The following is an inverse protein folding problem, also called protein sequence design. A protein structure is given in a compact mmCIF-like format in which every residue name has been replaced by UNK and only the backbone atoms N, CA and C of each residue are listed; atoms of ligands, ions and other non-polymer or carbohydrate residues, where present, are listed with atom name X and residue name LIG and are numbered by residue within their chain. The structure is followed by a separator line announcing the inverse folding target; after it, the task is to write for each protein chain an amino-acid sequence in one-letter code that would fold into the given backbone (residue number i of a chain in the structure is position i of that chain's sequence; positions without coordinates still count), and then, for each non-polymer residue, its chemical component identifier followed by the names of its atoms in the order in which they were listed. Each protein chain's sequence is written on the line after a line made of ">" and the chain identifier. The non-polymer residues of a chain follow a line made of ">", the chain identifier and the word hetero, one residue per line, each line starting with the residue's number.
data_IF_497198419390
#
_entry.id   IF_497198419390
#
_cell.length_a   1.000
_cell.length_b   1.000
_cell.length_c   1.000
_cell.angle_alpha   90.00
_cell.angle_beta   90.00
_cell.angle_gamma   90.00
#
_symmetry.space_group_name_H-M   'P 1'
#
loop_
_entity.id
_entity.type
_entity.pdbx_description
1 polymer ?
#
# COMPACT_ATOMS: atom_id res chain seq x y z
N UNK A 1 55.24 -13.21 13.29
CA UNK A 1 55.75 -12.31 12.45
C UNK A 1 53.72 -12.83 11.88
N UNK A 2 53.44 -11.34 11.64
CA UNK A 2 51.84 -11.78 10.59
C UNK A 2 50.60 -11.28 11.65
N UNK A 3 50.75 -9.88 11.64
CA UNK A 3 49.43 -8.84 11.52
C UNK A 3 47.98 -9.49 12.33
N UNK A 4 47.91 -9.80 13.10
CA UNK A 4 46.62 -9.34 13.99
C UNK A 4 46.92 -8.40 14.58
N UNK A 5 45.89 -7.06 14.45
CA UNK A 5 46.10 -5.63 14.98
C UNK A 5 46.08 -4.26 14.32
N UNK A 6 44.91 -4.67 13.42
CA UNK A 6 44.36 -3.38 12.58
C UNK A 6 42.95 -3.03 12.62
N UNK A 7 42.37 -3.33 13.65
CA UNK A 7 41.18 -3.15 13.41
C UNK A 7 40.70 -2.62 14.51
N UNK A 8 41.46 -2.08 15.74
CA UNK A 8 41.61 -1.18 16.62
C UNK A 8 42.15 0.35 16.69
N UNK A 9 41.98 0.59 15.32
CA UNK A 9 42.73 1.65 15.24
C UNK A 9 42.17 2.92 14.24
N UNK A 10 40.86 3.20 14.09
CA UNK A 10 40.08 4.37 13.49
C UNK A 10 39.20 4.60 13.97
N UNK A 11 38.81 4.48 15.71
CA UNK A 11 38.18 4.59 16.41
C UNK A 11 38.91 5.70 17.41
N UNK A 12 39.87 6.51 16.73
CA UNK A 12 40.85 7.20 17.83
C UNK A 12 41.27 8.54 16.66
N UNK A 13 40.59 8.67 15.91
CA UNK A 13 41.03 10.48 15.34
C UNK A 13 39.66 11.17 15.61
N UNK A 14 40.10 12.27 15.83
CA UNK A 14 39.19 13.60 16.20
C UNK A 14 38.73 14.22 15.08
N UNK A 15 38.11 13.74 14.18
CA UNK A 15 37.66 14.42 12.96
C UNK A 15 36.71 13.92 12.04
N UNK A 16 35.55 13.21 12.97
CA UNK A 16 34.16 13.43 13.36
C UNK A 16 33.34 14.33 14.08
N UNK A 17 33.20 15.73 13.40
CA UNK A 17 32.75 16.93 13.94
C UNK A 17 30.78 16.71 13.99
N UNK A 18 30.51 17.12 14.65
CA UNK A 18 29.10 16.74 15.43
C UNK A 18 27.85 16.53 14.44
N UNK A 19 28.22 17.50 13.28
CA UNK A 19 27.95 17.17 12.05
C UNK A 19 27.87 16.08 11.05
N UNK A 20 28.91 15.47 11.20
CA UNK A 20 29.11 14.35 10.57
C UNK A 20 28.53 12.76 10.91
N UNK A 21 28.69 13.19 12.75
CA UNK A 21 27.70 12.72 13.34
C UNK A 21 26.51 12.48 12.74
N UNK A 22 25.88 13.62 12.99
CA UNK A 22 24.44 13.77 12.21
C UNK A 22 23.92 13.42 11.36
N UNK A 23 25.02 14.02 10.25
CA UNK A 23 24.69 13.58 8.74
C UNK A 23 24.53 11.74 8.86
N UNK A 24 25.82 11.05 9.07
CA UNK A 24 25.36 9.45 9.38
C UNK A 24 24.19 8.96 10.00
N UNK A 25 23.80 9.84 11.28
CA UNK A 25 22.70 9.21 11.74
C UNK A 25 21.40 9.20 11.03
N UNK A 26 21.36 10.60 10.60
CA UNK A 26 20.07 11.09 9.43
C UNK A 26 20.38 10.33 8.11
N UNK A 27 21.55 9.74 7.88
CA UNK A 27 21.71 8.55 6.58
C UNK A 27 21.23 7.54 6.76
N UNK A 28 21.64 7.04 8.29
CA UNK A 28 21.26 5.97 8.76
C UNK A 28 19.61 5.69 9.64
N UNK A 29 18.87 6.74 9.53
CA UNK A 29 17.50 7.26 9.51
C UNK A 29 17.07 7.03 8.30
N UNK A 30 17.63 7.79 7.20
CA UNK A 30 16.79 7.27 5.96
C UNK A 30 16.71 5.72 5.02
N UNK A 31 17.81 5.36 5.71
CA UNK A 31 17.72 4.21 5.47
C UNK A 31 17.12 2.85 6.38
N UNK A 32 16.81 3.39 7.27
CA UNK A 32 15.71 2.75 8.63
C UNK A 32 14.28 2.88 8.12
N UNK A 33 14.23 3.29 7.09
CA UNK A 33 12.97 3.65 6.29
C UNK A 33 12.79 3.27 5.33
N UNK A 34 12.64 1.75 4.61
CA UNK A 34 12.29 1.55 3.50
C UNK A 34 10.82 2.37 3.00
N UNK A 35 11.02 3.85 2.62
CA UNK A 35 9.37 3.91 1.61
C UNK A 35 9.53 3.25 0.53
N UNK A 36 9.60 1.97 0.57
CA UNK A 36 8.64 0.91 -0.18
C UNK A 36 8.31 -0.56 0.54
N UNK A 37 7.68 -0.25 1.49
CA UNK A 37 6.53 -1.26 2.00
C UNK A 37 5.95 -1.63 0.86
N UNK A 38 6.32 -2.82 -0.38
CA UNK A 38 5.03 -3.29 -0.87
C UNK A 38 3.86 -2.73 -0.33
N UNK A 39 3.05 -1.82 -0.52
CA UNK A 39 1.75 -1.07 -0.26
C UNK A 39 0.82 -1.94 -0.85
N UNK A 40 0.33 -3.08 -0.02
CA UNK A 40 -0.55 -3.84 -1.14
C UNK A 40 -1.24 -2.86 -1.48
N UNK A 41 -1.30 -3.12 -2.92
CA UNK A 41 -2.16 -1.70 -3.83
C UNK A 41 -3.82 -2.17 -3.08
N UNK A 42 -4.49 -1.57 -2.59
CA UNK A 42 -5.76 -2.19 -2.48
C UNK A 42 -6.50 -2.07 -3.69
N UNK A 43 -7.63 -2.83 -4.44
CA UNK A 43 -8.25 -2.88 -5.41
C UNK A 43 -9.51 -3.07 -5.37
N UNK A 44 -10.31 -2.56 -5.81
CA UNK A 44 -11.68 -2.86 -6.08
C UNK A 44 -11.97 -3.79 -7.67
N UNK A 45 -13.06 -4.33 -7.97
CA UNK A 45 -13.62 -5.38 -8.72
C UNK A 45 -14.73 -4.08 -9.56
N UNK A 46 -14.99 -4.18 -10.88
CA UNK A 46 -15.79 -3.98 -11.21
C UNK A 46 -16.39 -1.85 -11.30
N UNK A 47 -17.60 -1.57 -10.91
CA UNK A 47 -17.67 -0.30 -10.49
C UNK A 47 -17.18 0.48 -8.57
N UNK A 48 -16.50 -1.07 -8.14
CA UNK A 48 -15.99 -0.40 -6.97
C UNK A 48 -17.02 -0.49 -5.52
N UNK A 49 -18.46 -0.62 -6.19
CA UNK A 49 -19.56 -0.56 -4.84
C UNK A 49 -19.59 -1.63 -3.83
N UNK A 50 -19.36 -2.72 -3.94
CA UNK A 50 -18.47 -3.44 -2.93
C UNK A 50 -17.31 -3.34 -2.75
N UNK A 51 -16.37 -2.41 -2.99
CA UNK A 51 -15.16 -2.33 -2.45
C UNK A 51 -15.44 -1.75 -0.88
N UNK A 52 -14.47 -2.72 0.21
CA UNK A 52 -14.72 -2.70 1.49
C UNK A 52 -13.18 -2.27 2.31
N UNK A 53 -12.29 -2.09 1.20
CA UNK A 53 -10.91 -1.85 1.84
C UNK A 53 -10.79 -0.12 2.89
N UNK A 54 -9.79 0.06 3.10
CA UNK A 54 -9.64 1.57 4.19
C UNK A 54 -8.71 2.26 3.43
N UNK A 55 -8.78 2.17 1.99
CA UNK A 55 -8.01 3.41 1.64
C UNK A 55 -8.52 4.76 1.64
N UNK A 56 -8.10 6.31 1.87
CA UNK A 56 -8.73 7.13 2.17
C UNK A 56 -7.58 8.47 1.94
N UNK A 57 -6.94 7.80 0.55
CA UNK A 57 -6.71 8.57 0.13
C UNK A 57 -6.84 9.10 -1.77
N UNK A 58 -7.03 10.05 -2.49
CA UNK A 58 -7.46 10.46 -3.64
C UNK A 58 -6.10 10.02 -4.63
N UNK A 59 -6.31 9.62 -5.90
CA UNK A 59 -5.56 9.71 -7.17
C UNK A 59 -4.54 10.92 -7.34
N UNK A 60 -4.85 11.88 -6.81
CA UNK A 60 -3.30 13.58 -6.43
C UNK A 60 -3.22 13.35 -5.10
N UNK A 61 -3.49 12.25 -4.13
CA UNK A 61 -2.96 12.23 -3.15
C UNK A 61 -3.75 13.69 -1.79
N UNK A 62 -4.85 13.85 -2.04
CA UNK A 62 -5.42 14.73 -1.24
C UNK A 62 -5.95 13.75 -0.27
N UNK A 63 -6.18 13.85 0.94
CA UNK A 63 -7.33 13.31 2.09
C UNK A 63 -8.60 13.42 2.23
N UNK A 64 -9.02 12.18 2.43
CA UNK A 64 -10.75 11.74 2.15
C UNK A 64 -11.21 12.71 3.58
N UNK A 65 -12.65 13.33 3.04
CA UNK A 65 -13.28 13.79 4.08
C UNK A 65 -14.15 12.72 4.44
N UNK A 66 -14.14 12.74 6.13
CA UNK A 66 -15.70 11.79 6.75
C UNK A 66 -16.83 11.73 6.47
N UNK A 67 -17.34 10.67 5.46
CA UNK A 67 -18.85 10.40 5.04
C UNK A 67 -19.32 10.91 6.21
N UNK A 68 -19.21 10.71 7.90
CA UNK A 68 -19.99 11.38 8.70
C UNK A 68 -20.00 12.78 8.90
N UNK A 69 -18.96 13.80 8.35
CA UNK A 69 -18.10 15.03 8.17
C UNK A 69 -19.62 15.89 7.16
N UNK A 70 -19.99 17.38 7.39
CA UNK A 70 -20.56 18.33 6.75
C UNK A 70 -19.29 19.33 6.02
N UNK A 71 -18.17 19.09 6.81
CA UNK A 71 -16.88 20.07 6.59
C UNK A 71 -16.08 19.74 5.75
N UNK A 72 -15.11 19.95 4.54
CA UNK A 72 -15.42 21.17 3.93
C UNK A 72 -16.73 21.27 3.22
N UNK A 73 -16.84 19.51 2.42
CA UNK A 73 -18.06 19.51 2.08
C UNK A 73 -19.64 18.90 2.35
N UNK A 74 -20.59 19.78 2.78
CA UNK A 74 -21.91 19.42 3.19
C UNK A 74 -21.86 18.37 1.81
N UNK A 75 -23.21 17.23 1.86
CA UNK A 75 -23.59 16.12 1.29
C UNK A 75 -24.81 15.41 2.09
N UNK A 76 -25.24 14.74 1.51
CA UNK A 76 -26.19 13.71 1.71
C UNK A 76 -25.93 12.35 1.23
N UNK A 77 -24.66 12.30 1.14
CA UNK A 77 -24.09 10.36 1.37
C UNK A 77 -23.77 10.13 2.57
N UNK A 78 -24.75 9.43 3.44
CA UNK A 78 -24.89 9.63 4.88
C UNK A 78 -25.37 8.13 5.09
N UNK A 79 -24.62 7.62 6.29
CA UNK A 79 -25.03 6.20 6.94
C UNK A 79 -26.92 5.80 6.96
N UNK A 80 -27.39 7.00 6.96
CA UNK A 80 -29.24 6.81 6.87
C UNK A 80 -29.56 7.08 5.33
N UNK A 81 -28.89 7.64 4.49
CA UNK A 81 -29.26 7.51 3.20
C UNK A 81 -29.09 6.46 2.56
N UNK A 82 -27.71 6.27 2.90
CA UNK A 82 -27.08 4.31 2.15
C UNK A 82 -26.22 3.61 3.27
N UNK A 83 -27.77 2.93 3.64
CA UNK A 83 -26.72 1.86 4.69
C UNK A 83 -26.09 0.81 4.48
N UNK A 84 -26.36 0.06 3.26
CA UNK A 84 -25.39 -0.71 2.52
C UNK A 84 -24.37 -0.30 1.89
N UNK A 85 -23.79 1.25 1.77
CA UNK A 85 -22.80 1.38 0.98
C UNK A 85 -21.42 1.39 1.99
N UNK A 86 -21.52 1.22 3.18
CA UNK A 86 -20.39 1.12 3.92
C UNK A 86 -19.55 2.13 4.33
N UNK A 87 -20.18 3.16 4.47
CA UNK A 87 -19.98 4.84 4.74
C UNK A 87 -19.39 4.74 6.12
N UNK A 88 -18.10 4.63 6.28
CA UNK A 88 -17.17 4.35 7.58
C UNK A 88 -16.18 5.03 7.50
N UNK A 89 -15.79 6.04 8.55
CA UNK A 89 -15.06 7.05 8.26
C UNK A 89 -14.48 8.20 7.28
N UNK A 90 -13.29 7.77 6.67
CA UNK A 90 -12.96 8.70 5.43
C UNK A 90 -12.69 7.20 4.28
N UNK A 91 -13.29 6.43 4.55
CA UNK A 91 -12.63 5.41 3.16
C UNK A 91 -13.10 5.44 2.03
N UNK A 92 -12.87 5.74 0.99
CA UNK A 92 -13.42 5.28 -0.76
C UNK A 92 -14.30 4.24 -0.29
N UNK A 93 -15.42 4.70 -1.02
CA UNK A 93 -16.65 3.97 -1.34
C UNK A 93 -17.04 4.52 -2.62
N UNK A 94 -17.92 3.32 -2.80
CA UNK A 94 -19.12 3.98 -4.36
C UNK A 94 -20.53 3.79 -4.35
N UNK A 95 -20.98 4.80 -3.09
CA UNK A 95 -22.42 4.83 -2.82
C UNK A 95 -23.20 5.31 -4.18
N UNK A 96 -22.72 5.90 -5.44
CA UNK A 96 -23.37 6.14 -6.49
C UNK A 96 -22.94 5.07 -7.62
N UNK A 97 -24.11 5.27 -8.54
CA UNK A 97 -23.30 4.05 -9.13
C UNK A 97 -22.64 4.81 -10.54
N UNK A 98 -21.55 5.31 -10.40
CA UNK A 98 -20.28 5.98 -11.00
C UNK A 98 -18.94 5.01 -10.87
N UNK A 99 -18.34 5.33 -11.82
CA UNK A 99 -17.23 4.35 -12.77
C UNK A 99 -15.92 3.61 -11.03
N UNK A 100 -15.97 4.41 -10.49
CA UNK A 100 -14.86 3.78 -8.96
C UNK A 100 -15.45 4.61 -7.87
N UNK A 101 -15.01 3.94 -6.92
CA UNK A 101 -14.57 4.51 -5.31
C UNK A 101 -14.07 5.81 -5.48
N UNK A 102 -15.26 6.87 -4.73
CA UNK A 102 -14.44 7.98 -4.52
C UNK A 102 -14.74 8.30 -3.02
N UNK A 103 -13.93 9.71 -2.88
CA UNK A 103 -14.66 10.04 -1.64
C UNK A 103 -14.89 12.16 -1.59
N UNK A 104 -15.34 12.37 -0.89
CA UNK A 104 -15.04 13.91 -0.97
C UNK A 104 -13.93 14.68 -0.18
N UNK A 105 -13.17 15.49 -0.38
CA UNK A 105 -11.74 15.53 -0.28
C UNK A 105 -11.74 16.68 0.90
N UNK A 106 -10.84 16.54 1.81
CA UNK A 106 -10.81 17.83 2.88
C UNK A 106 -10.10 19.33 2.30
N UNK A 107 -9.89 19.39 1.17
CA UNK A 107 -9.84 20.06 0.08
C UNK A 107 -10.76 21.30 0.29
N UNK A 108 -10.82 22.58 0.34
CA UNK A 108 -12.05 23.47 0.03
C UNK A 108 -12.55 23.88 -1.41
N UNK A 109 -11.86 23.20 -2.31
CA UNK A 109 -11.82 23.62 -3.73
C UNK A 109 -11.91 22.72 -4.63
N UNK A 110 -11.84 21.39 -4.04
CA UNK A 110 -11.89 19.89 -4.86
C UNK A 110 -12.99 19.52 -4.09
N UNK A 111 -14.25 19.53 -3.71
CA UNK A 111 -15.65 18.73 -3.24
C UNK A 111 -15.25 17.34 -3.47
N UNK A 112 -15.13 16.27 -4.34
CA UNK A 112 -14.50 15.14 -4.67
C UNK A 112 -13.69 14.48 -5.28
N UNK A 113 -12.91 13.63 -5.11
CA UNK A 113 -11.96 12.77 -6.33
C UNK A 113 -12.19 11.58 -6.64
N UNK A 114 -12.03 10.73 -7.22
CA UNK A 114 -11.63 9.19 -7.50
C UNK A 114 -10.29 9.11 -6.18
N UNK A 115 -10.42 8.05 -5.79
CA UNK A 115 -9.60 7.16 -4.80
C UNK A 115 -8.24 6.46 -5.66
N UNK A 116 -6.90 6.55 -5.21
CA UNK A 116 -5.69 5.95 -5.61
C UNK A 116 -5.85 4.04 -5.34
N UNK A 117 -6.99 3.97 -5.98
CA UNK A 117 -7.53 2.52 -6.29
C UNK A 117 -7.25 1.76 -7.96
N UNK A 118 -6.50 0.81 -7.81
CA UNK A 118 -6.80 0.31 -9.12
C UNK A 118 -7.34 -0.89 -9.33
N UNK A 119 -8.24 -1.26 -9.89
CA UNK A 119 -9.04 -2.16 -10.48
C UNK A 119 -8.03 -3.59 -10.40
N UNK A 120 -8.64 -4.55 -9.80
CA UNK A 120 -8.20 -5.49 -9.51
C UNK A 120 -8.26 -6.68 -10.78
N UNK A 121 -7.03 -7.21 -10.99
CA UNK A 121 -6.67 -8.16 -12.27
C UNK A 121 -7.52 -9.30 -11.77
N UNK A 122 -8.29 -9.89 -12.69
CA UNK A 122 -8.85 -11.69 -12.27
C UNK A 122 -8.31 -12.16 -12.21
N UNK A 123 -6.51 -12.03 -12.77
CA UNK A 123 -5.31 -13.18 -12.32
C UNK A 123 -4.82 -13.10 -11.08
N UNK A 124 -5.73 -11.97 -10.15
CA UNK A 124 -4.85 -12.02 -8.82
C UNK A 124 -5.49 -12.74 -7.58
N UNK A 125 -5.80 -14.54 -8.45
CA UNK A 125 -6.49 -15.47 -7.74
C UNK A 125 -5.67 -16.92 -7.45
N UNK A 126 -4.00 -16.68 -7.64
CA UNK A 126 -3.31 -17.63 -7.67
C UNK A 126 -1.96 -17.23 -7.50
N UNK A 127 -1.66 -17.63 -6.01
CA UNK A 127 -0.74 -18.17 -5.97
C UNK A 127 0.30 -19.04 -6.59
N UNK A 128 0.31 -19.20 -7.71
CA UNK A 128 1.13 -19.97 -8.37
C UNK A 128 3.02 -20.10 -7.65
N UNK A 129 2.79 -21.26 -6.90
CA UNK A 129 4.41 -21.25 -6.42
C UNK A 129 5.05 -21.56 -7.37
N UNK A 130 5.99 -21.54 -7.13
CA UNK A 130 7.28 -22.09 -9.04
C UNK A 130 6.97 -22.89 -9.39
N UNK A 131 6.83 -23.26 -10.83
CA UNK A 131 6.88 -24.47 -11.16
C UNK A 131 8.55 -24.99 -11.08
N UNK A 132 8.65 -25.44 -10.13
CA UNK A 132 9.98 -26.17 -10.26
C UNK A 132 10.43 -27.16 -9.34
N UNK A 133 9.69 -28.47 -9.12
CA UNK A 133 10.28 -30.12 -9.10
C UNK A 133 10.52 -30.80 -9.91
N UNK A 134 11.56 -30.92 -10.64
CA UNK A 134 12.45 -31.63 -11.07
C UNK A 134 11.76 -32.91 -11.81
N UNK A 135 12.17 -32.65 -13.02
CA UNK A 135 11.87 -34.20 -13.99
C UNK A 135 12.83 -35.68 -13.36
N UNK A 136 11.92 -36.43 -12.78
CA UNK A 136 12.64 -37.82 -12.57
C UNK A 136 12.07 -38.52 -13.20
N UNK A 137 12.97 -39.76 -14.47
CA UNK A 137 12.64 -40.17 -15.71
C UNK A 137 11.75 -41.56 -15.20
N UNK A 138 10.88 -41.79 -16.07
CA UNK A 138 10.31 -42.95 -16.37
C UNK A 138 11.12 -44.30 -16.43
N UNK A 139 10.47 -45.41 -15.89
CA UNK A 139 10.86 -46.85 -15.71
C UNK A 139 9.51 -47.50 -16.02
N UNK A 140 8.91 -47.60 -16.88
CA UNK A 140 7.81 -49.01 -18.05
C UNK A 140 8.29 -49.85 -16.67
N UNK A 141 6.92 -50.79 -16.38
CA UNK A 141 5.99 -51.25 -17.13
C UNK A 141 5.62 -52.73 -16.42
N UNK A 142 4.75 -53.54 -16.40
CA UNK A 142 3.54 -53.54 -17.48
C UNK A 142 1.87 -54.01 -16.90
N UNK A 143 0.91 -53.71 -16.91
CA UNK A 143 -0.28 -54.82 -17.22
C UNK A 143 -0.74 -55.67 -16.10
N UNK A 144 -1.83 -55.58 -15.77
CA UNK A 144 -3.00 -56.73 -15.93
C UNK A 144 -4.27 -56.47 -16.45
N UNK A 145 -4.66 -57.45 -17.21
CA UNK A 145 -5.76 -57.58 -18.12
C UNK A 145 -5.74 -57.05 -19.92
#
# INVERSE_FOLDING_TARGET
>A
MGLGHTFWALLASPIMEHKEVVLLLLLFLKSALPEQSHVVQDCYHGDGQSYQGTSSTTVTGRTCQAWSSMEPHQHNRTTENYPNAGLIRNYCRNPDPVAAPYCYTMDPNVRWEYCNLTRCSDAEGTAVAPPNVTLVPSLEAPSEQ
#
